data_IF_225848559080
#
_entry.id   IF_225848559080
#
_cell.length_a   1.000
_cell.length_b   1.000
_cell.length_c   1.000
_cell.angle_alpha   90.00
_cell.angle_beta   90.00
_cell.angle_gamma   90.00
#
_symmetry.space_group_name_H-M   'P 1'
#
loop_
_entity.id
_entity.type
_entity.pdbx_description
1 polymer ?
#
# COMPACT_ATOMS: atom_id res chain seq x y z
N UNK A 1 -22.05 -57.76 60.28
CA UNK A 1 -21.15 -57.82 62.03
C UNK A 1 -19.57 -58.09 61.37
N UNK A 2 -18.66 -56.84 62.15
CA UNK A 2 -17.15 -57.34 62.24
C UNK A 2 -16.24 -57.10 61.05
N UNK A 3 -15.60 -56.74 60.37
CA UNK A 3 -14.44 -56.19 61.41
C UNK A 3 -12.99 -57.14 60.56
N UNK A 4 -12.33 -56.69 59.81
CA UNK A 4 -10.96 -55.91 59.38
C UNK A 4 -10.13 -56.59 59.97
N UNK A 5 -8.76 -55.90 58.84
CA UNK A 5 -7.46 -56.58 59.53
C UNK A 5 -6.88 -57.91 59.36
N UNK A 6 -5.80 -57.95 58.60
CA UNK A 6 -4.53 -57.41 58.19
C UNK A 6 -3.42 -58.14 57.43
N UNK A 7 -2.26 -57.50 57.16
CA UNK A 7 -1.42 -58.52 56.26
C UNK A 7 -0.90 -58.81 54.88
N UNK A 8 -0.96 -57.69 54.27
CA UNK A 8 -0.02 -57.61 53.22
C UNK A 8 1.02 -56.60 53.53
N UNK A 9 1.14 -56.32 55.07
CA UNK A 9 2.20 -54.95 54.91
C UNK A 9 3.33 -56.29 55.87
N UNK A 10 4.56 -56.05 54.68
CA UNK A 10 6.22 -55.61 55.37
C UNK A 10 6.85 -56.76 54.41
N UNK A 11 7.53 -55.68 53.71
CA UNK A 11 8.78 -55.33 53.14
C UNK A 11 8.70 -53.92 52.88
N UNK A 12 9.34 -53.73 54.42
CA UNK A 12 10.09 -52.30 54.82
C UNK A 12 10.30 -51.44 54.06
N UNK A 13 9.50 -50.44 54.74
CA UNK A 13 10.21 -49.54 56.16
C UNK A 13 11.88 -49.96 55.94
N UNK A 14 13.03 -49.77 54.84
CA UNK A 14 14.30 -48.80 55.58
C UNK A 14 14.24 -47.29 55.34
N UNK A 15 14.22 -46.34 56.06
CA UNK A 15 15.03 -45.22 55.92
C UNK A 15 14.46 -44.05 55.47
N UNK A 16 14.16 -43.19 55.86
CA UNK A 16 14.33 -42.34 56.83
C UNK A 16 14.93 -41.10 56.55
N UNK A 17 14.15 -40.14 56.92
CA UNK A 17 14.67 -38.68 57.50
C UNK A 17 15.36 -38.09 56.30
N UNK A 18 15.39 -36.62 55.39
CA UNK A 18 16.01 -35.56 55.74
C UNK A 18 15.41 -35.11 54.52
N UNK A 19 14.30 -33.60 54.41
CA UNK A 19 14.27 -32.67 54.10
C UNK A 19 13.13 -31.66 54.17
N UNK A 20 13.46 -30.74 54.49
CA UNK A 20 12.80 -29.32 55.37
C UNK A 20 11.78 -28.99 54.52
N UNK A 21 11.24 -27.58 54.33
CA UNK A 21 9.68 -27.48 53.95
C UNK A 21 10.27 -26.94 52.49
N UNK A 22 10.02 -27.19 51.07
CA UNK A 22 10.34 -26.19 50.14
C UNK A 22 8.44 -25.38 50.63
N UNK A 23 8.46 -23.81 50.51
CA UNK A 23 7.66 -22.87 50.65
C UNK A 23 7.01 -22.98 49.22
N UNK A 24 5.93 -23.58 49.46
CA UNK A 24 4.93 -23.50 48.04
C UNK A 24 3.81 -22.63 48.22
N UNK A 25 4.29 -21.26 46.88
CA UNK A 25 3.76 -20.03 47.00
C UNK A 25 2.30 -20.01 47.21
N UNK A 26 1.73 -19.13 47.93
CA UNK A 26 0.41 -18.80 47.75
C UNK A 26 -0.50 -18.65 46.75
N UNK A 27 -1.13 -19.53 46.23
CA UNK A 27 -2.44 -19.29 45.23
C UNK A 27 -3.55 -18.09 45.13
N UNK A 28 -3.06 -17.61 44.29
CA UNK A 28 -3.97 -16.00 44.99
C UNK A 28 -5.01 -17.02 43.93
N UNK A 29 -6.02 -16.65 45.03
CA UNK A 29 -7.36 -17.36 44.71
C UNK A 29 -7.83 -16.11 44.15
N UNK A 30 -8.21 -16.18 42.62
CA UNK A 30 -8.66 -15.00 41.68
C UNK A 30 -9.94 -14.68 42.05
N UNK A 31 -10.48 -13.66 42.54
CA UNK A 31 -11.85 -13.42 42.34
C UNK A 31 -12.89 -13.60 41.16
N UNK A 32 -13.55 -14.35 41.51
CA UNK A 32 -14.32 -15.03 40.46
C UNK A 32 -16.03 -14.09 40.44
N UNK A 33 -16.06 -12.89 40.13
CA UNK A 33 -17.55 -12.56 40.03
C UNK A 33 -18.37 -12.97 39.16
N UNK A 34 -19.55 -13.66 39.48
CA UNK A 34 -20.49 -14.12 38.54
C UNK A 34 -21.16 -12.51 38.03
N UNK A 35 -21.61 -13.05 36.92
CA UNK A 35 -22.55 -12.31 36.09
C UNK A 35 -23.92 -11.07 36.38
N UNK A 36 -24.06 -11.45 37.62
CA UNK A 36 -25.36 -11.06 38.24
C UNK A 36 -24.73 -10.26 39.40
N UNK A 37 -23.11 -10.92 39.96
CA UNK A 37 -22.37 -9.57 40.55
C UNK A 37 -21.98 -8.50 40.11
N UNK A 38 -21.51 -8.61 39.14
CA UNK A 38 -20.70 -7.54 38.11
C UNK A 38 -22.07 -6.71 37.47
N UNK A 39 -23.39 -7.03 37.70
CA UNK A 39 -24.18 -6.25 37.13
C UNK A 39 -24.88 -5.32 38.29
N UNK A 40 -25.12 -6.20 39.20
CA UNK A 40 -25.16 -4.68 40.75
C UNK A 40 -24.23 -4.01 40.68
N UNK A 41 -23.00 -4.43 40.88
CA UNK A 41 -21.48 -3.25 40.93
C UNK A 41 -21.87 -2.35 39.90
N UNK A 42 -23.01 -2.27 39.12
CA UNK A 42 -23.10 -1.25 37.84
C UNK A 42 -23.84 0.07 38.32
N UNK A 43 -23.36 1.68 38.73
CA UNK A 43 -24.69 2.66 39.20
C UNK A 43 -25.90 2.55 38.14
N UNK A 44 -26.61 3.10 38.52
CA UNK A 44 -27.81 3.20 38.06
C UNK A 44 -28.03 4.53 36.82
N UNK A 45 -26.88 4.61 35.95
CA UNK A 45 -27.37 5.80 35.19
C UNK A 45 -26.38 5.01 33.32
N UNK A 46 -27.21 4.21 33.01
CA UNK A 46 -27.24 4.50 31.22
C UNK A 46 -28.38 4.66 30.67
N UNK A 47 -28.72 5.99 30.52
CA UNK A 47 -29.67 6.16 30.21
C UNK A 47 -29.82 6.64 28.38
N UNK A 48 -30.69 5.02 28.01
CA UNK A 48 -31.02 4.73 26.34
C UNK A 48 -30.93 6.21 26.00
N UNK A 49 -29.63 6.63 25.22
CA UNK A 49 -29.52 7.64 24.27
C UNK A 49 -28.13 8.82 24.29
N UNK A 50 -28.20 8.73 25.74
CA UNK A 50 -26.69 9.61 25.70
C UNK A 50 -25.64 8.90 25.41
N UNK A 51 -24.68 9.93 24.89
CA UNK A 51 -23.30 9.01 24.41
C UNK A 51 -22.42 9.66 25.75
N UNK A 52 -21.65 8.68 25.58
CA UNK A 52 -20.88 8.95 27.37
C UNK A 52 -19.78 10.22 26.31
N UNK A 53 -19.20 11.18 27.36
CA UNK A 53 -18.74 12.30 26.67
C UNK A 53 -17.02 11.30 27.27
N UNK A 54 -16.38 10.96 26.10
CA UNK A 54 -15.03 10.85 26.13
C UNK A 54 -14.43 11.65 26.30
N UNK A 55 -12.87 12.22 27.07
CA UNK A 55 -11.96 12.49 27.00
C UNK A 55 -11.43 13.28 25.30
N UNK A 56 -10.78 13.71 24.80
CA UNK A 56 -10.06 13.91 23.54
C UNK A 56 -8.98 13.08 23.44
N UNK A 57 -8.61 12.66 24.53
CA UNK A 57 -7.13 12.02 24.86
C UNK A 57 -7.22 10.38 24.49
N UNK A 58 -8.52 10.43 24.90
CA UNK A 58 -9.02 8.59 25.11
C UNK A 58 -9.62 8.29 23.54
N UNK A 59 -10.11 9.32 22.99
CA UNK A 59 -10.55 9.29 21.67
C UNK A 59 -10.10 8.35 20.61
N UNK A 60 -9.84 7.49 20.51
CA UNK A 60 -9.32 6.56 19.27
C UNK A 60 -10.25 7.05 18.02
N UNK A 61 -8.80 7.77 17.44
CA UNK A 61 -9.06 8.15 16.03
C UNK A 61 -9.47 6.60 15.09
N UNK A 62 -10.51 7.19 14.58
CA UNK A 62 -11.18 6.15 13.80
C UNK A 62 -10.14 6.00 12.51
N UNK A 63 -9.83 4.99 12.05
CA UNK A 63 -9.09 4.46 10.86
C UNK A 63 -9.93 5.03 9.63
N UNK A 64 -8.96 5.93 8.55
CA UNK A 64 -10.08 6.66 7.85
C UNK A 64 -10.90 5.87 7.13
N UNK A 65 -12.05 6.09 6.60
CA UNK A 65 -13.21 5.66 5.66
C UNK A 65 -12.54 6.00 4.21
N UNK A 66 -12.88 5.38 3.35
CA UNK A 66 -12.50 5.78 1.42
C UNK A 66 -12.69 7.10 1.39
N UNK A 67 -13.97 8.01 2.42
CA UNK A 67 -14.50 8.88 2.03
C UNK A 67 -12.99 9.85 2.55
N UNK A 68 -12.57 9.54 3.33
CA UNK A 68 -11.16 10.24 3.85
C UNK A 68 -10.56 11.39 3.04
N UNK A 69 -10.13 10.04 2.15
CA UNK A 69 -8.61 10.96 1.45
C UNK A 69 -9.74 11.89 0.24
N UNK A 70 -11.06 11.90 -0.10
CA UNK A 70 -11.91 12.39 -0.65
C UNK A 70 -12.21 13.58 -0.17
N UNK A 71 -12.19 13.44 1.44
CA UNK A 71 -12.87 14.54 1.84
C UNK A 71 -11.75 15.61 1.98
N UNK A 72 -10.69 14.95 2.17
CA UNK A 72 -9.19 15.48 2.11
C UNK A 72 -9.07 16.27 1.25
N UNK A 73 -8.81 15.71 -0.16
CA UNK A 73 -8.44 16.31 -1.36
C UNK A 73 -9.96 17.73 -1.43
N UNK A 74 -11.14 17.71 -1.10
CA UNK A 74 -12.30 18.20 -0.90
C UNK A 74 -11.44 20.00 -0.09
N UNK A 75 -10.85 19.57 0.99
CA UNK A 75 -10.17 20.51 1.95
C UNK A 75 -8.99 20.89 1.57
N UNK A 76 -8.46 20.48 0.56
CA UNK A 76 -7.14 20.91 -0.12
C UNK A 76 -7.35 21.63 -1.39
N UNK A 77 -8.88 21.46 -2.12
CA UNK A 77 -8.92 22.00 -3.22
C UNK A 77 -8.63 23.26 -3.66
N UNK A 78 -8.72 24.07 -2.47
CA UNK A 78 -7.68 25.84 -2.65
C UNK A 78 -6.22 25.91 -2.03
N UNK A 79 -5.72 24.42 -1.67
CA UNK A 79 -4.59 24.43 -1.10
C UNK A 79 -3.45 23.60 -2.13
N UNK A 80 -3.19 23.58 -3.37
CA UNK A 80 -2.28 22.55 -3.73
C UNK A 80 -0.91 22.85 -3.47
N UNK A 81 -0.26 21.65 -4.01
CA UNK A 81 1.02 21.41 -3.65
C UNK A 81 2.29 22.62 -4.23
N UNK A 82 2.27 22.94 -5.82
CA UNK A 82 2.58 24.05 -6.11
C UNK A 82 1.59 24.79 -6.57
N UNK A 83 1.69 25.90 -6.81
CA UNK A 83 0.55 27.22 -7.06
C UNK A 83 -0.36 26.86 -8.40
N UNK A 84 -1.82 26.90 -8.09
CA UNK A 84 -2.29 26.90 -9.39
C UNK A 84 -2.39 28.31 -10.05
N UNK A 85 -1.61 28.72 -11.71
CA UNK A 85 -1.80 29.81 -11.68
C UNK A 85 -2.58 30.24 -13.47
N UNK A 86 -3.07 31.54 -13.20
CA UNK A 86 -3.18 31.97 -14.42
C UNK A 86 -2.08 32.96 -15.15
N UNK A 87 -2.08 33.45 -15.93
CA UNK A 87 -1.41 34.40 -16.52
C UNK A 87 -1.58 34.65 -17.96
N UNK A 88 -1.68 36.19 -18.42
CA UNK A 88 -1.60 36.52 -19.60
C UNK A 88 -1.92 38.16 -19.59
N UNK A 89 -1.73 38.65 -20.54
CA UNK A 89 -1.91 40.08 -21.31
C UNK A 89 -3.44 41.01 -20.87
N UNK A 90 -3.71 41.44 -20.15
CA UNK A 90 -4.96 42.03 -20.05
C UNK A 90 -5.34 43.39 -20.25
N UNK A 91 -4.32 44.34 -21.15
CA UNK A 91 -4.25 45.43 -21.95
C UNK A 91 -5.63 46.04 -20.85
N UNK A 92 -5.17 46.83 -20.33
CA UNK A 92 -5.47 47.52 -19.54
C UNK A 92 -6.51 47.08 -18.34
N UNK A 93 -6.29 46.73 -16.90
CA UNK A 93 -6.72 46.21 -15.59
C UNK A 93 -8.06 47.00 -15.22
N UNK A 94 -8.11 48.16 -14.79
CA UNK A 94 -8.81 48.70 -14.43
C UNK A 94 -10.44 48.80 -15.07
N UNK A 95 -10.57 48.66 -16.45
CA UNK A 95 -11.94 48.60 -17.02
C UNK A 95 -12.35 46.65 -16.79
N UNK A 96 -11.64 45.80 -16.27
CA UNK A 96 -11.69 44.28 -16.29
C UNK A 96 -11.87 43.84 -14.86
N UNK A 97 -12.13 45.03 -13.92
CA UNK A 97 -12.00 44.06 -12.31
C UNK A 97 -12.98 43.82 -11.96
N UNK A 98 -14.37 44.04 -12.46
CA UNK A 98 -16.08 44.16 -12.54
C UNK A 98 -15.56 42.15 -13.06
N UNK A 99 -15.38 42.03 -14.61
CA UNK A 99 -15.50 41.07 -15.14
C UNK A 99 -14.79 40.18 -14.31
N UNK A 100 -13.32 40.64 -13.77
CA UNK A 100 -12.52 39.65 -13.27
C UNK A 100 -13.00 38.77 -12.01
N UNK A 101 -13.32 39.94 -10.70
CA UNK A 101 -14.14 39.92 -9.73
C UNK A 101 -15.65 38.78 -9.65
N UNK A 102 -16.07 38.63 -11.16
CA UNK A 102 -17.40 38.46 -11.60
C UNK A 102 -16.75 36.65 -11.77
N UNK A 103 -15.93 36.39 -12.39
CA UNK A 103 -14.94 35.23 -12.82
C UNK A 103 -14.36 34.63 -11.77
N UNK A 104 -14.02 35.33 -10.72
CA UNK A 104 -13.32 34.17 -9.15
C UNK A 104 -14.78 34.08 -8.44
N UNK A 105 -15.76 34.47 -8.68
CA UNK A 105 -16.97 33.73 -7.97
C UNK A 105 -17.61 32.93 -9.08
N UNK A 106 -17.77 32.42 -9.92
CA UNK A 106 -18.13 31.95 -10.58
C UNK A 106 -17.71 30.92 -11.30
N UNK A 107 -16.46 31.03 -12.22
CA UNK A 107 -15.65 30.18 -12.85
C UNK A 107 -15.27 29.33 -11.75
N UNK A 108 -14.56 28.34 -11.89
CA UNK A 108 -14.19 27.47 -11.02
C UNK A 108 -12.37 27.35 -11.50
N UNK A 109 -11.81 28.06 -11.91
CA UNK A 109 -10.67 28.16 -12.11
C UNK A 109 -9.84 29.07 -12.11
N UNK A 110 -10.57 30.15 -11.70
CA UNK A 110 -10.13 31.62 -11.18
C UNK A 110 -10.40 31.57 -9.53
N UNK A 111 -11.76 30.51 -9.10
CA UNK A 111 -11.33 30.36 -8.22
C UNK A 111 -10.86 29.82 -6.97
N UNK A 112 -10.16 28.27 -7.70
CA UNK A 112 -9.14 27.75 -7.56
C UNK A 112 -7.63 28.54 -7.73
N UNK A 113 -7.81 29.42 -8.31
CA UNK A 113 -6.14 29.79 -9.21
C UNK A 113 -5.83 30.23 -7.23
N UNK A 114 -4.42 30.13 -7.09
CA UNK A 114 -3.51 30.31 -6.08
C UNK A 114 -2.64 32.04 -6.64
N UNK A 115 -2.49 32.12 -7.74
CA UNK A 115 -1.72 32.86 -7.70
C UNK A 115 -2.86 33.34 -9.59
N UNK A 116 -2.55 35.04 -9.50
CA UNK A 116 -3.04 35.69 -11.26
C UNK A 116 -2.10 36.45 -11.36
N UNK A 117 -1.73 36.81 -12.74
CA UNK A 117 -0.15 37.35 -13.24
C UNK A 117 -0.71 37.86 -14.41
N UNK A 118 -0.48 39.20 -14.26
CA UNK A 118 -1.05 39.62 -15.32
C UNK A 118 -0.39 40.86 -16.01
N UNK A 119 -0.07 41.14 -17.23
CA UNK A 119 1.21 42.06 -17.70
C UNK A 119 0.13 42.85 -18.45
N UNK A 120 0.92 44.50 -18.64
CA UNK A 120 0.12 45.62 -19.49
C UNK A 120 -1.35 45.90 -18.89
N UNK A 121 -1.04 45.98 -17.32
CA UNK A 121 -2.45 46.63 -16.77
C UNK A 121 -2.41 47.85 -16.65
N UNK A 122 -1.75 48.92 -17.28
CA UNK A 122 -1.44 50.01 -17.47
C UNK A 122 -2.41 50.98 -16.07
N UNK A 123 -1.98 50.35 -15.04
CA UNK A 123 -1.66 51.13 -13.92
C UNK A 123 -0.51 52.16 -13.70
N UNK A 124 -1.01 52.94 -12.79
CA UNK A 124 -0.28 53.90 -12.72
C UNK A 124 -0.12 55.13 -10.97
N UNK A 125 1.24 55.61 -10.45
CA UNK A 125 0.74 56.00 -9.48
C UNK A 125 -0.61 57.13 -8.61
N UNK A 126 -0.88 57.63 -9.88
CA UNK A 126 -2.17 58.43 -9.04
C UNK A 126 -3.87 56.85 -9.39
N UNK A 127 -3.68 55.83 -9.80
CA UNK A 127 -4.41 54.92 -9.41
C UNK A 127 -4.76 54.57 -7.82
N UNK A 128 -5.18 54.42 -7.00
CA UNK A 128 -5.40 53.88 -5.55
C UNK A 128 -5.63 52.47 -5.54
N UNK A 129 -5.06 51.72 -4.57
CA UNK A 129 -4.79 50.31 -4.64
C UNK A 129 -6.26 49.93 -4.37
N UNK A 130 -7.26 50.57 -4.16
CA UNK A 130 -8.61 50.13 -3.85
C UNK A 130 -9.13 49.85 -4.68
N UNK A 131 -8.65 50.55 -5.94
CA UNK A 131 -9.42 50.65 -7.40
C UNK A 131 -8.90 48.82 -8.25
N UNK A 132 -7.97 48.31 -7.57
CA UNK A 132 -7.97 46.84 -7.94
C UNK A 132 -7.18 46.14 -7.08
N UNK A 133 -8.45 45.66 -5.89
CA UNK A 133 -8.47 44.89 -5.14
C UNK A 133 -9.73 44.13 -5.24
N UNK A 134 -9.38 42.75 -5.09
CA UNK A 134 -10.57 41.57 -5.31
C UNK A 134 -10.36 40.69 -4.23
N UNK A 135 -11.71 40.50 -3.87
CA UNK A 135 -12.26 40.14 -1.92
C UNK A 135 -11.68 38.86 -2.39
N UNK A 136 -10.69 38.50 -1.69
CA UNK A 136 -10.14 37.25 -1.22
C UNK A 136 -8.66 37.02 -1.63
N UNK A 137 -8.30 38.10 -2.41
CA UNK A 137 -6.66 37.77 -2.87
C UNK A 137 -6.20 39.02 -2.56
N UNK A 138 -4.61 38.93 -2.21
CA UNK A 138 -3.85 40.06 -2.02
C UNK A 138 -3.44 40.50 -3.13
N UNK A 139 -3.72 42.11 -3.76
CA UNK A 139 -2.62 42.52 -4.79
C UNK A 139 -1.51 42.96 -4.33
N UNK A 140 -0.20 42.49 -5.28
CA UNK A 140 0.79 42.68 -5.33
C UNK A 140 0.91 43.58 -7.12
N UNK A 141 1.54 45.46 -6.99
CA UNK A 141 1.44 45.68 -8.32
C UNK A 141 3.01 46.17 -8.56
N UNK A 142 3.53 46.77 -9.57
CA UNK A 142 4.37 46.86 -10.24
C UNK A 142 4.35 47.96 -10.82
N UNK A 143 4.02 48.95 -11.10
CA UNK A 143 3.98 50.21 -11.49
C UNK A 143 5.13 50.36 -12.59
N UNK A 144 4.77 50.69 -14.07
CA UNK A 144 5.90 50.91 -14.67
C UNK A 144 5.85 52.39 -14.24
N UNK A 145 7.92 52.32 -14.32
CA UNK A 145 8.06 54.16 -14.49
C UNK A 145 8.69 54.33 -16.24
N UNK A 146 8.01 55.40 -16.60
CA UNK A 146 7.74 55.46 -17.42
C UNK A 146 9.06 56.09 -18.12
N UNK A 147 9.91 56.74 -17.39
CA UNK A 147 11.09 57.97 -17.43
C UNK A 147 12.18 56.42 -17.11
N UNK A 148 12.06 55.24 -16.67
CA UNK A 148 13.11 54.23 -16.68
C UNK A 148 12.97 53.43 -17.46
N UNK A 149 11.60 53.41 -18.17
CA UNK A 149 11.03 52.67 -19.12
C UNK A 149 11.46 53.56 -20.49
N UNK A 150 11.82 54.35 -20.88
CA UNK A 150 11.56 55.76 -21.12
C UNK A 150 10.17 55.63 -23.06
N UNK A 151 8.96 55.23 -21.91
CA UNK A 151 7.51 55.32 -22.31
C UNK A 151 6.87 56.38 -22.00
N UNK A 152 5.52 56.64 -22.97
CA UNK A 152 5.28 57.84 -22.94
C UNK A 152 4.03 57.46 -22.15
N UNK A 153 3.06 56.00 -22.00
CA UNK A 153 2.17 55.52 -21.82
C UNK A 153 3.01 54.91 -20.07
N UNK A 154 1.55 54.84 -19.09
CA UNK A 154 1.90 53.75 -17.98
C UNK A 154 2.01 52.42 -18.13
N UNK A 155 1.72 51.40 -17.50
CA UNK A 155 1.92 49.84 -17.59
C UNK A 155 1.84 49.67 -16.03
N UNK A 156 2.92 47.76 -16.25
CA UNK A 156 3.34 47.14 -15.46
C UNK A 156 2.67 45.95 -15.32
N UNK A 157 2.99 45.28 -14.16
CA UNK A 157 2.39 44.06 -13.25
C UNK A 157 1.79 44.11 -12.43
N UNK A 158 0.95 43.13 -12.50
CA UNK A 158 0.21 42.48 -11.35
C UNK A 158 -0.04 41.41 -11.03
N UNK A 159 -0.23 41.00 -9.79
CA UNK A 159 0.21 39.82 -9.04
C UNK A 159 -0.86 39.91 -7.85
N UNK A 160 -2.01 38.95 -8.30
CA UNK A 160 -2.86 38.76 -7.55
C UNK A 160 -2.80 37.37 -6.77
N UNK A 161 -2.57 37.32 -5.44
CA UNK A 161 -2.15 35.97 -4.21
C UNK A 161 -3.21 35.55 -3.83
N UNK A 162 -3.76 34.30 -3.69
CA UNK A 162 -5.03 33.92 -2.89
C UNK A 162 -5.02 33.56 -1.51
N UNK A 163 -5.47 34.49 -0.63
CA UNK A 163 -5.67 34.33 0.50
C UNK A 163 -6.27 33.05 1.42
N UNK A 164 -7.09 32.16 0.50
CA UNK A 164 -6.47 30.74 0.74
C UNK A 164 -5.48 29.78 0.64
N UNK A 165 -4.88 30.55 -0.36
CA UNK A 165 -4.03 29.44 -0.52
C UNK A 165 -2.48 30.14 0.49
N UNK A 166 -2.05 31.76 0.15
CA UNK A 166 -1.24 31.57 0.91
C UNK A 166 -1.68 33.20 1.83
N UNK A 167 -0.97 33.40 3.52
CA UNK A 167 -1.46 34.19 4.33
C UNK A 167 -0.92 35.71 3.56
N UNK A 168 -1.16 36.83 3.66
CA UNK A 168 -1.12 37.87 3.30
C UNK A 168 0.23 38.42 4.10
N UNK A 169 0.83 38.60 4.99
CA UNK A 169 1.69 38.58 5.85
C UNK A 169 3.13 37.91 5.34
N UNK A 170 2.68 36.86 4.56
CA UNK A 170 4.17 35.87 4.11
C UNK A 170 4.30 36.14 2.26
N UNK A 171 3.49 37.53 2.09
CA UNK A 171 3.62 38.08 0.97
C UNK A 171 4.89 39.03 0.54
N UNK A 172 6.11 38.61 0.15
CA UNK A 172 7.38 40.01 0.13
C UNK A 172 7.91 40.08 -1.38
N UNK A 173 7.77 41.42 -1.22
CA UNK A 173 8.31 41.88 -2.65
C UNK A 173 9.67 41.38 -2.45
N UNK A 174 10.59 40.72 -3.61
CA UNK A 174 11.66 40.48 -3.40
C UNK A 174 12.91 41.03 -4.19
N UNK A 175 12.48 41.35 -5.58
CA UNK A 175 12.84 42.33 -6.81
C UNK A 175 11.73 42.96 -7.43
N UNK A 176 12.06 43.77 -7.96
CA UNK A 176 11.38 44.74 -8.75
C UNK A 176 12.40 45.91 -9.85
N UNK A 177 12.06 45.54 -10.77
CA UNK A 177 13.20 46.07 -12.03
C UNK A 177 12.06 46.50 -13.35
N UNK A 178 12.46 47.93 -13.54
CA UNK A 178 12.03 48.60 -15.08
C UNK A 178 12.79 48.93 -15.57
N UNK A 179 12.74 48.54 -17.07
CA UNK A 179 14.10 48.53 -17.55
C UNK A 179 12.99 49.19 -19.13
N UNK A 180 13.70 49.63 -20.13
CA UNK A 180 13.03 50.05 -21.62
C UNK A 180 12.93 48.48 -21.90
N UNK A 181 13.57 47.54 -21.32
CA UNK A 181 14.15 45.86 -22.18
C UNK A 181 13.32 45.08 -21.16
N UNK A 182 12.56 45.06 -20.32
CA UNK A 182 11.99 43.94 -19.11
C UNK A 182 11.52 44.95 -18.23
N UNK A 183 10.22 44.77 -17.66
CA UNK A 183 9.45 44.54 -16.59
C UNK A 183 9.34 43.20 -15.65
N UNK A 184 9.88 43.81 -14.62
CA UNK A 184 9.62 42.45 -13.53
C UNK A 184 9.67 42.48 -12.32
N UNK A 185 8.73 41.33 -11.60
CA UNK A 185 8.23 41.41 -10.03
C UNK A 185 8.20 39.94 -10.10
N UNK A 186 9.57 40.52 -8.74
CA UNK A 186 9.90 38.51 -7.99
C UNK A 186 8.91 38.57 -6.36
N UNK A 187 8.35 38.24 -6.03
CA UNK A 187 7.43 37.87 -5.05
C UNK A 187 7.97 36.38 -4.14
N UNK A 188 8.04 36.82 -3.11
CA UNK A 188 8.28 35.19 -2.24
C UNK A 188 7.08 35.22 -1.39
N UNK A 189 6.50 34.00 -1.67
CA UNK A 189 5.44 33.56 -0.88
C UNK A 189 5.68 32.03 -0.16
N UNK A 190 4.87 32.09 1.27
CA UNK A 190 5.04 30.81 1.80
C UNK A 190 3.54 30.36 2.46
N UNK A 191 3.03 29.45 1.07
CA UNK A 191 1.84 29.03 1.24
C UNK A 191 1.51 27.83 2.65
N UNK A 192 0.27 28.04 3.05
CA UNK A 192 -0.23 27.21 4.13
C UNK A 192 0.10 25.89 4.09
N UNK A 193 0.15 25.33 2.60
CA UNK A 193 1.35 23.93 2.69
C UNK A 193 1.99 23.94 1.40
N UNK A 194 3.00 23.50 1.77
CA UNK A 194 4.51 23.52 0.17
C UNK A 194 5.10 21.37 1.06
N UNK A 195 5.13 20.96 -0.09
CA UNK A 195 5.79 20.11 0.21
C UNK A 195 7.35 20.63 1.16
N UNK A 196 7.62 19.41 1.39
CA UNK A 196 8.75 19.65 2.20
C UNK A 196 10.19 19.78 1.44
N UNK A 197 10.17 19.01 0.61
CA UNK A 197 11.43 19.20 -0.19
C UNK A 197 11.84 20.92 -0.94
N UNK A 198 10.80 22.01 -0.08
CA UNK A 198 10.47 23.53 -0.73
C UNK A 198 10.53 24.00 0.13
N UNK A 199 11.18 25.11 0.30
CA UNK A 199 11.33 25.92 1.67
C UNK A 199 10.45 26.92 1.43
N UNK A 200 10.06 27.66 0.50
CA UNK A 200 9.24 28.61 -0.03
C UNK A 200 9.31 28.32 -1.79
N UNK A 201 7.69 29.37 -1.92
CA UNK A 201 7.72 29.67 -3.41
C UNK A 201 8.04 31.20 -3.76
N UNK A 202 8.85 31.30 -4.75
CA UNK A 202 8.82 32.61 -5.68
C UNK A 202 8.18 32.62 -6.83
N UNK A 203 7.38 33.82 -7.41
CA UNK A 203 7.00 33.81 -8.34
C UNK A 203 7.66 35.26 -9.00
N UNK A 204 7.98 34.96 -10.09
CA UNK A 204 8.31 35.80 -11.13
C UNK A 204 7.65 36.15 -12.01
N UNK A 205 6.94 37.56 -12.36
CA UNK A 205 6.08 37.90 -13.03
C UNK A 205 7.22 38.60 -14.53
N UNK A 206 6.94 38.62 -15.57
CA UNK A 206 7.90 39.34 -16.59
C UNK A 206 7.04 39.78 -17.30
N UNK A 207 7.53 40.77 -18.15
CA UNK A 207 7.01 41.42 -19.24
C UNK A 207 8.29 42.04 -20.18
N UNK A 208 8.10 41.61 -21.45
CA UNK A 208 9.52 42.15 -22.20
C UNK A 208 8.31 43.03 -23.46
N UNK A 209 8.61 43.92 -23.62
CA UNK A 209 8.06 44.86 -24.78
C UNK A 209 8.72 44.55 -26.16
N UNK A 210 7.63 44.43 -26.85
CA UNK A 210 7.92 44.20 -28.09
C UNK A 210 8.99 44.66 -29.15
N UNK A 211 9.47 46.44 -28.80
CA UNK A 211 10.80 46.70 -29.59
C UNK A 211 11.42 46.42 -27.96
N UNK A 212 11.39 45.57 -27.27
CA UNK A 212 12.77 45.39 -26.22
C UNK A 212 14.02 44.69 -26.91
N UNK A 213 14.93 44.37 -26.06
CA UNK A 213 15.94 43.37 -27.01
C UNK A 213 15.81 42.18 -25.75
N UNK A 214 16.19 41.02 -26.78
CA UNK A 214 15.71 39.89 -26.50
C UNK A 214 16.89 39.42 -24.85
N UNK A 215 18.00 39.95 -25.93
CA UNK A 215 19.47 38.89 -24.74
C UNK A 215 19.35 40.24 -23.74
N UNK A 216 18.85 40.97 -23.26
CA UNK A 216 19.73 41.82 -22.53
C UNK A 216 18.43 41.96 -21.59
N UNK A 217 16.97 41.56 -21.91
CA UNK A 217 16.25 41.36 -21.27
C UNK A 217 16.36 39.65 -20.40
N UNK A 218 16.64 39.08 -21.03
CA UNK A 218 17.43 37.73 -20.79
C UNK A 218 18.11 37.36 -19.70
N UNK A 219 19.15 38.47 -20.07
CA UNK A 219 20.65 38.31 -18.92
C UNK A 219 19.90 39.02 -17.74
N UNK A 220 19.36 39.96 -17.48
CA UNK A 220 18.40 40.47 -16.39
C UNK A 220 17.43 39.63 -15.56
N UNK A 221 17.22 38.87 -16.35
CA UNK A 221 15.99 38.03 -15.91
C UNK A 221 16.78 36.58 -14.86
N UNK A 222 17.95 36.30 -16.00
CA UNK A 222 18.76 35.26 -15.58
C UNK A 222 19.41 36.06 -14.30
N UNK A 223 20.10 36.76 -14.24
CA UNK A 223 20.86 37.53 -12.84
C UNK A 223 19.82 37.35 -11.60
N UNK A 224 18.91 37.60 -11.75
CA UNK A 224 17.83 38.13 -11.03
C UNK A 224 17.27 36.73 -10.47
N UNK A 225 17.14 35.93 -11.51
CA UNK A 225 17.19 34.47 -11.18
C UNK A 225 18.20 33.46 -10.36
N UNK A 226 19.34 33.75 -10.95
CA UNK A 226 20.94 33.45 -10.14
C UNK A 226 20.50 33.81 -8.50
N UNK A 227 21.00 35.24 -8.47
CA UNK A 227 20.74 35.73 -7.06
C UNK A 227 19.60 34.83 -6.50
N UNK A 228 18.02 35.14 -6.55
CA UNK A 228 17.09 34.17 -5.34
C UNK A 228 17.34 32.75 -5.59
N UNK A 229 17.71 32.58 -6.20
CA UNK A 229 18.24 30.83 -6.50
C UNK A 229 19.36 30.50 -4.95
N UNK A 230 20.38 31.76 -5.06
CA UNK A 230 21.28 31.66 -4.58
C UNK A 230 20.62 32.07 -3.10
N UNK A 231 19.94 32.74 -2.79
CA UNK A 231 19.35 33.29 -1.15
C UNK A 231 18.35 32.18 -0.51
N UNK A 232 18.19 31.54 -1.90
CA UNK A 232 17.29 30.57 -1.66
C UNK A 232 16.84 29.38 -2.41
N UNK A 233 18.07 28.69 -2.13
CA UNK A 233 18.76 27.09 -2.53
C UNK A 233 17.05 26.31 -2.63
N UNK A 234 16.02 25.79 -1.34
CA UNK A 234 15.17 25.01 -1.57
C UNK A 234 13.56 25.49 -1.95
N UNK A 235 14.13 26.69 -2.86
CA UNK A 235 12.92 27.50 -3.22
C UNK A 235 12.30 26.76 -4.41
N UNK A 236 10.91 26.65 -4.43
CA UNK A 236 10.17 26.02 -5.97
C UNK A 236 10.31 27.75 -6.68
N UNK A 237 10.83 27.57 -7.70
CA UNK A 237 10.87 29.03 -8.61
C UNK A 237 9.67 28.96 -9.99
N UNK A 238 8.96 29.85 -10.46
CA UNK A 238 8.12 30.04 -11.31
C UNK A 238 8.57 31.27 -11.80
N UNK A 239 8.55 31.28 -13.35
CA UNK A 239 8.19 32.96 -14.02
C UNK A 239 7.75 32.43 -15.06
N UNK A 240 6.83 33.54 -14.94
CA UNK A 240 5.50 33.93 -15.91
C UNK A 240 5.14 34.97 -16.25
N UNK A 241 4.88 35.23 -17.43
CA UNK A 241 4.45 36.16 -17.88
C UNK A 241 4.38 36.60 -19.53
N UNK A 242 4.17 37.78 -20.53
CA UNK A 242 4.30 37.67 -21.72
C UNK A 242 5.93 37.98 -22.13
N UNK A 243 6.26 37.15 -22.91
CA UNK A 243 7.71 37.16 -23.32
C UNK A 243 7.87 37.73 -24.42
N UNK A 244 6.99 38.04 -25.54
CA UNK A 244 7.01 38.73 -26.85
C UNK A 244 7.60 37.63 -27.78
N UNK A 245 8.90 38.25 -27.95
CA UNK A 245 9.81 37.70 -29.16
C UNK A 245 10.88 36.43 -28.05
N UNK A 246 11.00 36.76 -27.01
CA UNK A 246 12.15 36.49 -25.95
C UNK A 246 11.80 34.64 -25.94
N UNK A 247 12.82 34.18 -25.99
CA UNK A 247 12.59 32.57 -24.76
C UNK A 247 13.78 32.65 -23.79
N UNK A 248 13.81 32.04 -22.57
CA UNK A 248 14.24 31.55 -21.42
C UNK A 248 15.39 30.21 -21.73
N UNK A 249 15.20 29.67 -22.72
CA UNK A 249 15.20 28.30 -23.09
C UNK A 249 16.79 27.99 -23.26
N UNK A 250 17.85 28.64 -23.83
CA UNK A 250 19.34 28.76 -23.63
C UNK A 250 19.88 29.72 -22.35
N UNK A 251 19.38 30.93 -21.84
CA UNK A 251 19.48 31.52 -20.43
C UNK A 251 19.33 29.95 -19.33
N UNK A 252 18.05 29.56 -18.76
CA UNK A 252 17.84 29.17 -17.76
C UNK A 252 17.76 27.93 -18.40
N UNK A 253 18.74 27.25 -18.82
CA UNK A 253 18.61 25.64 -19.03
C UNK A 253 17.95 24.71 -17.92
N UNK A 254 17.81 24.79 -16.61
CA UNK A 254 17.28 23.97 -15.48
C UNK A 254 15.58 24.39 -15.59
N UNK A 255 15.25 25.39 -16.10
CA UNK A 255 13.98 25.46 -15.95
C UNK A 255 13.34 25.16 -17.22
N UNK A 256 11.81 24.66 -16.98
CA UNK A 256 11.09 23.58 -17.79
C UNK A 256 10.02 24.71 -18.15
N UNK A 257 9.43 24.95 -19.51
CA UNK A 257 8.66 25.50 -20.23
C UNK A 257 7.36 24.42 -19.81
N UNK A 258 6.24 25.27 -19.56
CA UNK A 258 5.24 25.15 -19.43
C UNK A 258 3.88 24.83 -20.29
N UNK A 259 4.00 25.84 -21.20
CA UNK A 259 3.02 26.48 -21.84
C UNK A 259 2.71 26.13 -23.61
N UNK A 260 1.67 24.88 -23.68
CA UNK A 260 1.90 24.62 -25.14
C UNK A 260 0.76 25.10 -26.13
N UNK A 261 -0.25 25.81 -25.60
CA UNK A 261 -1.57 26.01 -26.14
C UNK A 261 -0.67 27.70 -27.18
N UNK A 262 -1.49 27.98 -28.21
CA UNK A 262 -1.70 29.25 -28.68
C UNK A 262 -1.90 30.03 -27.29
N UNK A 263 -1.29 31.77 -27.50
CA UNK A 263 -1.68 32.86 -26.48
C UNK A 263 -2.28 34.08 -27.19
N UNK A 264 -1.76 33.88 -28.04
CA UNK A 264 -2.34 35.10 -29.25
C UNK A 264 -2.02 34.91 -31.11
N UNK A 265 -3.24 34.64 -31.00
CA UNK A 265 -3.47 34.20 -32.80
C UNK A 265 -2.98 32.24 -32.81
N UNK A 266 -1.71 32.28 -33.58
CA UNK A 266 -1.04 30.88 -33.94
C UNK A 266 0.00 30.87 -33.01
N UNK A 267 0.37 32.13 -32.08
CA UNK A 267 1.66 32.14 -31.30
C UNK A 267 1.50 32.20 -29.72
N UNK A 268 2.69 31.40 -29.13
CA UNK A 268 2.98 31.41 -28.14
C UNK A 268 3.63 32.25 -27.20
N UNK A 269 2.87 33.33 -26.99
CA UNK A 269 4.09 34.69 -26.55
C UNK A 269 4.07 34.35 -25.04
N UNK A 270 2.88 34.20 -24.21
CA UNK A 270 2.79 33.98 -22.70
C UNK A 270 3.41 32.35 -22.52
N UNK A 271 4.55 32.84 -21.49
CA UNK A 271 5.46 31.42 -21.32
C UNK A 271 4.85 31.23 -19.72
N UNK A 272 5.76 30.35 -18.77
CA UNK A 272 5.75 29.93 -17.91
C UNK A 272 6.78 28.83 -18.32
N UNK A 273 7.83 29.24 -16.71
CA UNK A 273 9.17 28.22 -16.66
C UNK A 273 9.07 27.65 -15.36
N UNK A 274 9.31 26.83 -15.15
CA UNK A 274 9.72 26.50 -13.51
C UNK A 274 10.54 25.44 -12.88
N UNK A 275 11.37 25.08 -12.34
CA UNK A 275 12.48 25.11 -11.90
C UNK A 275 12.67 23.36 -11.37
N UNK A 276 11.33 22.66 -11.42
CA UNK A 276 10.77 21.34 -11.47
C UNK A 276 9.93 21.12 -12.50
N UNK A 277 10.59 19.55 -12.78
CA UNK A 277 9.88 18.64 -13.63
C UNK A 277 8.27 18.37 -13.31
N UNK A 278 7.51 18.20 -14.20
CA UNK A 278 6.39 17.67 -14.57
C UNK A 278 5.02 18.24 -13.19
N UNK A 279 5.76 19.83 -13.27
CA UNK A 279 4.58 20.81 -11.97
C UNK A 279 3.32 20.93 -12.62
N UNK A 280 3.17 21.29 -14.30
CA UNK A 280 2.10 22.02 -14.95
C UNK A 280 1.69 21.40 -15.74
N UNK A 281 0.33 20.96 -16.27
CA UNK A 281 -0.25 21.27 -17.30
C UNK A 281 -0.82 22.70 -17.93
N UNK A 282 -0.90 22.99 -19.18
CA UNK A 282 -1.33 24.34 -19.38
C UNK A 282 -2.38 24.08 -20.11
N UNK A 283 -3.73 24.62 -19.90
CA UNK A 283 -5.18 24.98 -21.09
C UNK A 283 -5.26 26.20 -21.18
N UNK A 284 -5.43 26.41 -22.35
CA UNK A 284 -6.10 27.37 -23.00
C UNK A 284 -6.87 27.90 -22.03
N UNK A 285 -6.94 29.46 -21.77
CA UNK A 285 -8.42 29.82 -20.52
C UNK A 285 -8.99 31.04 -21.97
N UNK A 286 -10.37 30.65 -21.79
CA UNK A 286 -11.23 31.39 -22.47
C UNK A 286 -11.90 32.95 -22.05
N UNK A 287 -10.84 33.69 -22.85
CA UNK A 287 -11.22 35.05 -22.52
C UNK A 287 -11.91 36.25 -23.65
N UNK A 288 -12.37 37.14 -23.56
CA UNK A 288 -12.63 38.33 -24.62
C UNK A 288 -11.32 39.29 -25.09
N UNK A 289 -10.63 39.08 -24.21
CA UNK A 289 -9.18 39.73 -24.63
C UNK A 289 -9.06 39.00 -26.33
N UNK A 290 -8.10 39.98 -26.83
CA UNK A 290 -7.04 38.88 -28.12
C UNK A 290 -5.93 38.64 -27.70
N UNK A 291 -5.66 38.62 -26.26
CA UNK A 291 -4.97 37.49 -26.33
C UNK A 291 -5.92 36.49 -24.80
N UNK A 292 -5.07 34.80 -25.19
CA UNK A 292 -6.23 34.11 -24.27
C UNK A 292 -5.16 33.86 -23.07
N UNK A 293 -5.94 33.90 -21.98
CA UNK A 293 -5.44 33.71 -21.00
C UNK A 293 -4.81 32.31 -20.58
N UNK A 294 -3.92 32.03 -20.03
CA UNK A 294 -3.10 30.58 -20.06
C UNK A 294 -3.46 30.12 -18.31
N UNK A 295 -4.30 28.97 -18.15
CA UNK A 295 -4.54 28.49 -17.35
C UNK A 295 -3.66 27.04 -16.90
N UNK A 296 -2.78 27.25 -15.70
CA UNK A 296 -1.74 26.78 -15.70
C UNK A 296 -2.55 25.67 -14.30
N UNK A 297 -2.37 24.55 -14.56
CA UNK A 297 -3.25 23.14 -13.23
C UNK A 297 -2.08 22.55 -12.72
N UNK A 298 -1.72 22.73 -11.37
CA UNK A 298 -0.50 21.82 -10.63
C UNK A 298 -0.58 20.55 -11.01
N UNK A 299 0.48 19.53 -11.64
CA UNK A 299 -0.01 18.46 -11.98
C UNK A 299 1.02 17.68 -10.70
N UNK A 300 1.95 18.28 -10.16
CA UNK A 300 2.97 17.92 -9.15
C UNK A 300 2.61 17.03 -8.35
N UNK A 301 3.09 15.74 -7.99
CA UNK A 301 3.41 14.84 -7.35
C UNK A 301 4.47 15.07 -5.96
N UNK A 302 4.49 15.39 -5.16
CA UNK A 302 5.64 15.54 -4.04
C UNK A 302 6.55 14.49 -3.90
N UNK A 303 7.99 14.25 -3.70
CA UNK A 303 8.62 13.19 -3.36
C UNK A 303 8.35 12.11 -2.87
N UNK A 304 7.84 12.62 -1.46
CA UNK A 304 7.44 11.44 -0.43
C UNK A 304 6.34 10.84 -1.22
N UNK A 305 5.91 11.34 -2.29
CA UNK A 305 4.18 10.34 -2.70
C UNK A 305 4.99 9.51 -3.89
N UNK A 306 5.93 9.91 -4.44
CA UNK A 306 6.52 9.58 -5.75
C UNK A 306 7.14 7.95 -5.14
N UNK A 307 7.56 8.16 -4.04
CA UNK A 307 8.43 6.80 -3.42
C UNK A 307 7.66 5.35 -3.56
N UNK A 308 7.94 4.14 -4.15
CA UNK A 308 6.89 2.74 -3.61
C UNK A 308 6.99 2.41 -2.17
N UNK A 309 5.69 2.23 -1.82
CA UNK A 309 5.58 1.77 -0.71
C UNK A 309 6.52 0.74 0.02
N UNK A 310 7.17 -0.08 -1.11
CA UNK A 310 7.76 -1.44 -1.00
C UNK A 310 9.09 -0.90 0.02
N UNK A 311 9.91 0.41 0.32
CA UNK A 311 11.18 0.96 0.87
C UNK A 311 10.40 0.50 2.81
N UNK A 312 9.45 1.20 2.88
CA UNK A 312 8.92 1.27 4.10
C UNK A 312 8.19 -0.18 4.45
N UNK A 313 7.67 -1.05 3.28
CA UNK A 313 7.61 -1.69 3.75
C UNK A 313 8.65 -2.96 3.69
N UNK A 314 9.60 -3.48 3.27
CA UNK A 314 11.10 -3.91 3.33
C UNK A 314 11.72 -3.25 4.52
N UNK A 315 11.72 -2.59 5.12
CA UNK A 315 12.25 -1.93 6.64
C UNK A 315 11.25 -2.68 7.89
N UNK A 316 10.16 -2.56 7.34
CA UNK A 316 8.92 -2.99 8.18
C UNK A 316 9.02 -4.82 8.49
N UNK A 317 9.23 -5.16 7.48
CA UNK A 317 9.78 -7.16 7.12
C UNK A 317 11.26 -7.00 7.60
N UNK A 318 12.23 -6.19 6.95
CA UNK A 318 13.35 -6.85 7.73
C UNK A 318 13.29 -6.64 9.44
N UNK A 319 12.31 -5.56 10.32
CA UNK A 319 12.02 -5.57 11.40
C UNK A 319 11.23 -6.72 12.01
N UNK A 320 10.22 -7.04 11.18
CA UNK A 320 9.30 -8.12 11.29
C UNK A 320 9.99 -9.52 11.72
N UNK A 321 11.11 -9.69 10.34
CA UNK A 321 12.02 -10.98 10.59
C UNK A 321 12.83 -11.17 11.31
N UNK A 322 13.32 -10.25 12.06
CA UNK A 322 14.72 -9.79 13.18
C UNK A 322 13.97 -10.07 14.50
N UNK A 323 13.05 -9.61 14.99
CA UNK A 323 12.29 -8.81 16.11
C UNK A 323 10.79 -10.18 16.18
N UNK A 324 10.68 -10.52 15.59
CA UNK A 324 9.14 -11.52 15.82
C UNK A 324 9.62 -12.72 15.36
N UNK A 325 9.81 -14.12 16.70
CA UNK A 325 10.41 -15.25 16.29
C UNK A 325 9.14 -15.72 15.75
N UNK A 326 9.63 -16.50 15.03
CA UNK A 326 8.61 -17.40 13.78
C UNK A 326 8.55 -18.92 14.35
N UNK A 327 7.38 -19.60 14.38
CA UNK A 327 7.69 -20.68 14.86
C UNK A 327 7.18 -21.51 13.91
N UNK A 328 7.67 -22.50 13.37
CA UNK A 328 7.56 -23.83 12.75
C UNK A 328 6.55 -24.56 12.88
N UNK A 329 5.33 -24.73 12.62
CA UNK A 329 4.02 -26.00 12.63
C UNK A 329 4.51 -27.11 12.17
N UNK A 330 5.09 -28.13 12.76
CA UNK A 330 5.23 -29.49 12.00
C UNK A 330 4.07 -30.28 12.09
N UNK A 331 3.88 -30.54 10.66
CA UNK A 331 2.59 -31.23 10.30
C UNK A 331 3.22 -32.83 9.95
N UNK A 332 2.55 -33.81 11.42
CA UNK A 332 3.43 -35.15 11.12
C UNK A 332 2.98 -36.09 10.49
N UNK A 333 3.52 -37.12 9.87
CA UNK A 333 3.13 -38.53 9.11
C UNK A 333 2.46 -38.95 9.24
N UNK A 334 1.98 -38.84 10.51
CA UNK A 334 1.03 -39.89 11.29
C UNK A 334 -0.45 -39.67 11.03
N UNK A 335 -0.62 -37.93 10.24
CA UNK A 335 -2.28 -37.41 9.98
C UNK A 335 -2.43 -38.72 8.67
N UNK A 336 -3.84 -38.86 8.89
CA UNK A 336 -4.10 -39.89 8.03
C UNK A 336 -4.29 -38.90 6.64
N UNK A 337 -3.61 -39.35 5.63
CA UNK A 337 -3.16 -38.68 4.54
C UNK A 337 -4.53 -37.28 3.40
N UNK A 338 -5.98 -38.06 4.09
CA UNK A 338 -6.96 -37.64 3.65
C UNK A 338 -7.35 -36.26 4.98
N UNK A 339 -6.16 -35.86 5.98
CA UNK A 339 -6.46 -34.67 6.47
C UNK A 339 -5.57 -33.32 6.25
N UNK A 340 -6.40 -32.30 5.39
CA UNK A 340 -5.92 -31.16 4.73
C UNK A 340 -6.26 -30.22 5.88
N UNK A 341 -5.58 -28.92 4.94
CA UNK A 341 -5.82 -27.50 5.94
C UNK A 341 -6.71 -27.40 6.48
N UNK A 342 -8.04 -27.58 4.92
CA UNK A 342 -9.34 -27.15 5.53
C UNK A 342 -10.12 -28.04 6.23
N UNK A 343 -10.02 -29.36 6.34
CA UNK A 343 -10.33 -29.86 7.93
C UNK A 343 -9.90 -29.37 8.87
N UNK A 344 -8.52 -28.95 9.24
CA UNK A 344 -8.54 -28.46 10.13
C UNK A 344 -8.52 -27.04 10.57
N UNK A 345 -9.18 -26.46 9.56
CA UNK A 345 -9.79 -25.02 9.77
C UNK A 345 -11.18 -25.48 10.68
N UNK A 346 -11.86 -26.52 9.67
CA UNK A 346 -13.24 -26.67 10.11
C UNK A 346 -13.50 -27.43 11.51
N UNK A 347 -12.44 -28.25 11.81
CA UNK A 347 -12.15 -28.37 13.28
C UNK A 347 -12.55 -27.55 14.15
N UNK A 348 -11.36 -26.63 14.13
CA UNK A 348 -11.15 -25.09 14.87
C UNK A 348 -12.40 -24.33 14.57
N UNK A 349 -12.82 -24.06 13.56
CA UNK A 349 -14.18 -23.47 13.43
C UNK A 349 -15.51 -24.15 14.54
N UNK A 350 -15.51 -25.37 14.82
CA UNK A 350 -16.15 -26.28 15.21
C UNK A 350 -15.97 -25.99 16.82
N UNK A 351 -14.77 -25.51 17.63
CA UNK A 351 -14.08 -25.73 18.75
C UNK A 351 -14.82 -24.79 18.90
N UNK A 352 -14.40 -23.69 17.79
CA UNK A 352 -14.98 -21.78 18.14
C UNK A 352 -16.62 -21.60 18.60
N UNK A 353 -17.14 -22.50 17.59
CA UNK A 353 -18.97 -22.51 17.28
C UNK A 353 -19.07 -22.93 18.95
N UNK A 354 -18.69 -24.33 19.50
CA UNK A 354 -18.82 -24.76 21.01
C UNK A 354 -18.22 -24.05 21.64
N UNK A 355 -17.28 -23.47 21.79
CA UNK A 355 -17.03 -22.69 23.10
C UNK A 355 -18.02 -21.35 22.79
N UNK A 356 -18.66 -20.96 21.84
CA UNK A 356 -19.34 -19.55 21.83
C UNK A 356 -20.74 -19.94 22.13
N UNK A 357 -20.90 -21.36 22.31
CA UNK A 357 -22.51 -21.61 22.96
C UNK A 357 -23.77 -21.73 21.56
N UNK A 358 -23.06 -21.10 19.99
CA UNK A 358 -23.76 -21.19 18.94
C UNK A 358 -24.34 -22.67 18.77
N UNK A 359 -25.54 -23.37 18.99
CA UNK A 359 -26.51 -24.64 18.92
C UNK A 359 -26.33 -24.48 17.29
N UNK A 360 -26.54 -23.83 16.45
CA UNK A 360 -27.30 -23.42 15.26
C UNK A 360 -25.76 -23.27 14.39
N UNK A 361 -25.03 -22.60 14.73
CA UNK A 361 -23.20 -22.40 14.06
C UNK A 361 -23.07 -23.64 14.05
N UNK A 362 -22.82 -24.42 15.36
CA UNK A 362 -21.98 -25.40 15.43
C UNK A 362 -22.88 -27.08 14.62
N UNK A 363 -24.25 -26.68 14.54
CA UNK A 363 -24.84 -27.69 13.74
C UNK A 363 -24.72 -27.62 12.21
N UNK A 364 -24.11 -26.62 11.84
CA UNK A 364 -23.82 -26.04 10.76
C UNK A 364 -22.43 -26.46 10.27
N UNK A 365 -21.66 -26.42 11.34
CA UNK A 365 -20.35 -26.64 10.92
C UNK A 365 -19.79 -28.27 10.76
N UNK A 366 -20.81 -28.85 11.83
CA UNK A 366 -20.57 -30.45 11.81
C UNK A 366 -21.21 -30.81 10.49
N UNK A 367 -22.24 -30.39 10.05
CA UNK A 367 -22.67 -30.80 8.30
C UNK A 367 -21.75 -30.72 7.19
N UNK A 368 -21.32 -29.44 7.38
CA UNK A 368 -19.60 -28.62 6.45
C UNK A 368 -18.65 -30.01 6.82
N UNK A 369 -18.80 -30.25 7.67
CA UNK A 369 -17.50 -31.04 8.46
C UNK A 369 -17.38 -32.35 8.33
N UNK A 370 -18.41 -32.99 7.81
CA UNK A 370 -19.02 -34.33 7.47
C UNK A 370 -19.20 -34.37 6.17
N UNK A 371 -19.45 -33.53 5.35
CA UNK A 371 -19.06 -33.54 4.29
C UNK A 371 -17.96 -33.64 3.67
N UNK A 372 -17.38 -32.65 4.09
CA UNK A 372 -15.39 -32.26 3.80
C UNK A 372 -14.76 -33.76 3.84
N UNK A 373 -14.88 -34.47 5.05
CA UNK A 373 -14.91 -35.22 5.21
C UNK A 373 -14.75 -36.76 4.42
N UNK A 374 -16.05 -36.29 4.17
CA UNK A 374 -16.40 -37.44 2.95
C UNK A 374 -15.72 -37.30 1.57
N UNK A 375 -16.29 -36.30 1.03
CA UNK A 375 -14.82 -35.83 0.37
C UNK A 375 -13.49 -35.85 -0.44
N UNK A 376 -12.84 -35.48 0.70
CA UNK A 376 -11.31 -35.92 1.14
C UNK A 376 -10.92 -37.28 1.15
N UNK A 377 -12.17 -38.43 1.96
CA UNK A 377 -11.90 -39.81 1.37
C UNK A 377 -11.92 -40.35 0.25
N UNK A 378 -13.29 -39.63 -0.43
CA UNK A 378 -13.53 -39.91 -1.75
C UNK A 378 -12.22 -39.95 -2.47
N UNK A 379 -12.22 -38.59 -2.44
CA UNK A 379 -11.00 -38.38 -3.09
C UNK A 379 -9.25 -38.77 -3.10
N UNK A 380 -9.13 -39.15 -1.67
CA UNK A 380 -8.38 -40.22 -1.26
C UNK A 380 -8.08 -41.67 -2.10
N UNK A 381 -9.28 -42.01 -2.00
CA UNK A 381 -9.87 -43.35 -2.30
C UNK A 381 -9.74 -43.53 -4.20
N UNK A 382 -9.97 -42.27 -4.64
CA UNK A 382 -9.94 -42.46 -6.14
C UNK A 382 -8.15 -42.37 -6.87
N UNK A 383 -7.57 -41.65 -5.89
CA UNK A 383 -6.18 -41.33 -5.91
C UNK A 383 -5.81 -42.96 -5.54
N UNK A 384 -5.70 -43.67 -4.75
CA UNK A 384 -5.63 -45.02 -4.57
C UNK A 384 -5.76 -45.41 -5.48
N UNK A 385 -7.41 -45.94 -6.24
CA UNK A 385 -7.33 -46.61 -7.56
C UNK A 385 -7.17 -46.08 -8.68
N UNK A 386 -6.64 -45.03 -8.84
CA UNK A 386 -5.83 -44.45 -10.20
C UNK A 386 -4.56 -45.00 -9.71
N UNK A 387 -3.90 -45.23 -8.78
CA UNK A 387 -1.99 -45.49 -8.52
C UNK A 387 -2.24 -47.15 -8.74
N UNK A 388 -3.39 -48.24 -8.38
CA UNK A 388 -3.13 -49.13 -8.71
C UNK A 388 -3.76 -49.59 -10.09
N UNK A 389 -4.23 -48.88 -10.70
CA UNK A 389 -4.73 -48.55 -12.55
C UNK A 389 -3.30 -48.71 -13.22
N UNK A 390 -2.18 -48.02 -12.90
CA UNK A 390 -1.03 -47.66 -13.54
C UNK A 390 -0.37 -48.61 -13.04
N UNK A 391 -0.13 -49.94 -12.51
CA UNK A 391 0.42 -50.90 -13.02
C UNK A 391 1.81 -51.02 -12.09
N UNK A 392 1.83 -49.66 -11.05
CA UNK A 392 3.28 -49.66 -10.20
C UNK A 392 3.11 -50.94 -9.01
N UNK A 393 3.83 -51.56 -8.93
CA UNK A 393 3.88 -53.06 -7.80
C UNK A 393 4.30 -52.11 -6.51
N UNK A 394 5.31 -51.58 -6.69
CA UNK A 394 6.32 -50.44 -5.27
C UNK A 394 4.86 -49.62 -5.04
N UNK A 395 3.71 -49.26 -5.36
CA UNK A 395 2.97 -48.42 -5.19
C UNK A 395 1.49 -48.97 -4.63
N UNK A 396 1.49 -50.01 -5.34
CA UNK A 396 0.64 -50.90 -4.31
C UNK A 396 0.67 -51.38 -3.20
N UNK A 397 2.15 -52.52 -3.37
CA UNK A 397 2.58 -52.32 -2.10
C UNK A 397 2.42 -51.44 -0.82
N UNK A 398 2.90 -50.07 -1.05
CA UNK A 398 3.18 -49.21 -0.14
C UNK A 398 1.57 -48.70 0.22
N UNK A 399 0.74 -48.82 -0.63
CA UNK A 399 -0.88 -48.49 -0.31
C UNK A 399 -1.21 -49.72 0.62
N UNK A 400 -1.18 -51.03 0.22
CA UNK A 400 -1.87 -52.08 1.11
C UNK A 400 -1.15 -51.85 2.42
N UNK A 401 0.38 -51.76 2.59
CA UNK A 401 0.72 -51.14 4.25
C UNK A 401 -0.01 -50.20 4.83
N UNK A 402 -0.01 -48.96 3.92
CA UNK A 402 -1.16 -48.11 4.72
C UNK A 402 -2.26 -48.02 5.12
N UNK A 403 -3.19 -49.63 4.49
CA UNK A 403 -4.47 -49.27 4.50
C UNK A 403 -4.51 -50.65 5.79
N UNK A 404 -3.73 -51.57 5.53
CA UNK A 404 -3.25 -52.53 6.49
C UNK A 404 -3.12 -51.81 8.18
N UNK A 405 -1.71 -51.09 8.03
CA UNK A 405 -1.43 -50.41 8.77
C UNK A 405 -0.11 -51.33 9.36
N UNK A 406 0.69 -52.09 8.21
CA UNK A 406 1.11 -53.17 8.81
C UNK A 406 2.67 -52.13 8.37
N UNK A 407 3.40 -52.18 9.78
CA UNK A 407 4.52 -51.54 10.15
C UNK A 407 5.83 -52.23 10.12
N UNK A 408 6.67 -52.40 9.56
CA UNK A 408 7.73 -53.17 10.07
C UNK A 408 8.07 -53.20 10.71
N UNK A 409 7.70 -54.17 11.88
CA UNK A 409 9.35 -54.14 13.06
C UNK A 409 10.32 -55.37 12.40
N UNK A 410 11.08 -53.92 12.92
CA UNK A 410 12.38 -54.51 12.26
C UNK A 410 12.84 -55.82 12.23
N UNK A 411 13.54 -56.53 10.81
CA UNK A 411 13.79 -57.56 10.98
C UNK A 411 14.92 -57.63 11.75
N UNK A 412 14.85 -58.01 12.67
CA UNK A 412 16.78 -58.58 13.29
C UNK A 412 17.06 -59.27 12.34
N UNK A 413 18.04 -58.54 11.78
CA UNK A 413 19.18 -59.63 11.09
C UNK A 413 19.19 -61.01 11.94
N UNK A 414 18.31 -61.80 11.64
CA UNK A 414 18.75 -63.40 11.73
C UNK A 414 20.34 -63.50 10.99
N UNK A 415 21.12 -63.88 11.39
CA UNK A 415 22.59 -64.07 11.42
C UNK A 415 22.49 -65.42 10.24
N UNK A 416 21.90 -65.29 9.31
CA UNK A 416 21.43 -66.68 8.23
C UNK A 416 22.96 -67.46 7.47
N UNK A 417 23.36 -68.20 7.87
CA UNK A 417 24.16 -68.86 7.82
C UNK A 417 23.97 -69.71 6.06
N UNK A 418 24.96 -69.65 5.14
CA UNK A 418 24.93 -69.99 3.82
C UNK A 418 24.09 -71.03 3.54
N UNK A 419 23.96 -72.22 4.72
CA UNK A 419 23.51 -73.29 4.68
C UNK A 419 22.14 -73.03 4.69
N UNK A 420 21.76 -72.54 5.52
CA UNK A 420 19.90 -72.05 5.70
C UNK A 420 19.14 -71.40 4.22
N UNK A 421 20.74 -70.52 4.17
CA UNK A 421 19.79 -69.84 2.59
C UNK A 421 20.28 -71.02 1.04
N UNK A 422 21.25 -72.26 1.56
CA UNK A 422 20.94 -73.22 0.35
C UNK A 422 20.11 -73.67 0.85
N UNK A 423 19.14 -74.44 1.35
CA UNK A 423 18.07 -75.28 2.53
C UNK A 423 17.05 -74.32 1.52
N UNK A 424 17.09 -73.15 2.00
CA UNK A 424 15.60 -72.54 1.18
C UNK A 424 15.71 -72.48 -0.46
N UNK A 425 16.68 -72.00 -0.95
CA UNK A 425 17.31 -72.25 -2.36
C UNK A 425 16.58 -74.10 -2.86
N UNK A 426 16.82 -75.03 -2.33
CA UNK A 426 17.04 -76.06 -2.71
C UNK A 426 14.82 -76.46 -2.78
N UNK A 427 14.71 -75.81 -1.55
CA UNK A 427 13.11 -76.31 -1.27
C UNK A 427 12.15 -74.99 -2.24
N UNK A 428 12.69 -74.30 -2.70
CA UNK A 428 11.92 -73.16 -3.39
C UNK A 428 12.04 -73.92 -4.87
N UNK A 429 13.20 -74.09 -5.50
CA UNK A 429 13.36 -74.86 -6.32
C UNK A 429 12.89 -76.17 -6.74
N UNK A 430 12.70 -76.56 -5.85
CA UNK A 430 11.74 -78.01 -5.83
C UNK A 430 10.76 -77.94 -7.04
N UNK A 431 10.02 -76.89 -7.43
CA UNK A 431 9.20 -76.60 -8.06
C UNK A 431 9.42 -76.17 -9.29
N UNK A 432 10.89 -75.68 -9.86
CA UNK A 432 11.18 -75.33 -11.06
C UNK A 432 11.94 -76.24 -11.80
N UNK A 433 12.30 -77.45 -10.94
CA UNK A 433 13.15 -78.57 -11.74
C UNK A 433 12.80 -79.35 -12.23
N UNK A 434 12.86 -79.48 -13.76
CA UNK A 434 11.78 -80.66 -14.16
C UNK A 434 12.32 -82.34 -13.57
N UNK A 435 11.18 -83.07 -13.76
CA UNK A 435 11.81 -84.17 -13.47
C UNK A 435 13.41 -84.90 -13.76
N UNK A 436 14.29 -85.52 -13.25
CA UNK A 436 15.12 -86.29 -14.00
C UNK A 436 14.32 -87.09 -14.83
N UNK A 437 15.20 -87.42 -16.01
CA UNK A 437 14.47 -88.88 -16.87
C UNK A 437 14.50 -90.00 -16.02
N UNK A 438 13.89 -90.91 -16.39
CA UNK A 438 14.08 -91.86 -15.65
C UNK A 438 14.96 -92.91 -16.13
N UNK A 439 15.88 -93.20 -15.41
CA UNK A 439 16.85 -94.35 -15.36
C UNK A 439 16.30 -95.35 -15.08
N UNK A 440 16.02 -96.22 -15.20
CA UNK A 440 15.15 -97.68 -15.00
C UNK A 440 16.47 -98.16 -14.48
N UNK A 441 16.31 -98.89 -13.01
CA UNK A 441 16.07 -100.43 -13.34
C UNK A 441 15.31 -101.03 -11.73
N UNK A 442 15.04 -102.13 -12.37
CA UNK A 442 14.69 -103.49 -11.89
C UNK A 442 12.85 -103.07 -11.04
N UNK A 443 11.86 -104.07 -11.72
CA UNK A 443 10.71 -104.62 -11.35
C UNK A 443 11.34 -105.91 -9.96
N UNK A 444 10.27 -106.09 -9.16
CA UNK A 444 9.78 -107.38 -9.19
C UNK A 444 7.59 -107.50 -9.85
N UNK A 445 7.67 -107.85 -10.47
CA UNK A 445 6.17 -108.21 -10.26
C UNK A 445 5.75 -109.50 -10.07
N UNK A 446 4.79 -109.76 -9.14
CA UNK A 446 4.11 -111.07 -8.61
C UNK A 446 2.68 -110.81 -7.76
N UNK A 447 1.45 -111.23 -8.28
CA UNK A 447 1.23 -112.16 -9.14
C UNK A 447 -0.34 -112.43 -9.67
N UNK A 448 -0.71 -112.74 -10.67
CA UNK A 448 -2.17 -113.42 -10.59
C UNK A 448 -3.47 -112.37 -10.18
N UNK A 449 -4.12 -111.98 -11.00
CA UNK A 449 -5.20 -112.87 -11.94
C UNK A 449 -6.43 -112.90 -11.85
N UNK A 450 -7.32 -113.41 -12.36
CA UNK A 450 -7.90 -114.19 -13.20
C UNK A 450 -8.56 -113.50 -14.66
N UNK A 451 -8.64 -113.79 -15.62
CA UNK A 451 -9.69 -114.00 -16.70
C UNK A 451 -10.73 -113.27 -17.28
N UNK A 452 -10.91 -112.63 -18.61
CA UNK A 452 -11.34 -112.98 -19.71
C UNK A 452 -12.99 -113.48 -19.96
N UNK A 453 -13.44 -113.38 -20.90
CA UNK A 453 -12.52 -113.35 -22.44
C UNK A 453 -13.63 -112.76 -23.52
N UNK A 454 -13.44 -112.20 -24.58
CA UNK A 454 -13.45 -112.37 -26.35
C UNK A 454 -14.59 -112.02 -26.81
N UNK A 455 -15.13 -111.09 -27.75
CA UNK A 455 -15.73 -111.32 -29.12
C UNK A 455 -15.91 -110.08 -29.97
N UNK A 456 -15.58 -109.88 -30.79
CA UNK A 456 -15.12 -110.44 -31.99
C UNK A 456 -14.55 -109.54 -33.25
#
# INVERSE_FOLDING_TARGET
MFWRLEYFFLCFAVLGLFAAPISCAKKRSGIVYTRDQLMALRPPSFVVGEKPQIPKEVRRKQRGTKAGVKQRMKRRRFKPCVPAVITGNVRSLANKMDELEALTRTQREYREASIMCFTETWLHGLIPDSNVTIAGFTTVRADRDTTAAGKKKGGGLAVFVSNRWCNPEHIHIKERVCSPDVELIAIGLRPYYLPREFTNVIAITVYIPPTGKADTACDVIHSVTADLQTKHPGAFILITGDFNHASLKSTLPTFHQYVQCSTRDRKTLDLLYANVTSAYTSTAGGGKSDHNLVLLSPSYTPVVQQQSVTTVSDYIKFCTENSVPTKKVRCYPNNKPWVTSDLKALLNKKKRAFTAGDPAELRSVQKELKRSLKESKDAYRKKLEERLERNQTRDVWSGMRTITGFQKKGIRLADGNVDQANELNQFFNRFDSSPPSPSCPNIPLDNNGPDSPICS
#
